data_IF_550520934150
#
_entry.id   IF_550520934150
#
_cell.length_a   1.000
_cell.length_b   1.000
_cell.length_c   1.000
_cell.angle_alpha   90.00
_cell.angle_beta   90.00
_cell.angle_gamma   90.00
#
_symmetry.space_group_name_H-M   'P 1'
#
loop_
_entity.id
_entity.type
_entity.pdbx_description
1 polymer ?
#
# COMPACT_ATOMS: atom_id res chain seq x y z
N UNK A 1 14.52 -39.23 -32.68
CA UNK A 1 16.18 -38.61 -33.49
C UNK A 1 15.26 -37.10 -34.34
N UNK A 2 15.99 -36.32 -34.41
CA UNK A 2 16.59 -35.35 -34.76
C UNK A 2 16.20 -34.45 -33.91
N UNK A 3 17.39 -33.51 -33.34
CA UNK A 3 17.93 -32.19 -33.18
C UNK A 3 18.21 -31.05 -33.92
N UNK A 4 18.09 -30.06 -33.58
CA UNK A 4 18.30 -29.14 -34.12
C UNK A 4 18.11 -27.84 -33.35
N UNK A 5 19.33 -27.27 -32.55
CA UNK A 5 20.41 -26.67 -32.66
C UNK A 5 20.10 -25.23 -33.53
N UNK A 6 19.90 -23.77 -32.88
CA UNK A 6 20.06 -22.63 -33.60
C UNK A 6 20.24 -21.62 -32.42
N UNK A 7 21.35 -21.45 -32.24
CA UNK A 7 22.38 -20.21 -32.30
C UNK A 7 21.95 -18.69 -31.84
N UNK A 8 22.48 -18.35 -30.80
CA UNK A 8 22.75 -16.77 -30.56
C UNK A 8 22.47 -15.87 -31.54
N UNK A 9 22.04 -14.71 -31.00
CA UNK A 9 22.37 -13.35 -31.43
C UNK A 9 23.20 -12.43 -30.53
N UNK A 10 23.71 -12.26 -29.76
CA UNK A 10 24.26 -10.95 -29.63
C UNK A 10 23.89 -9.77 -30.06
N UNK A 11 23.92 -8.66 -29.96
CA UNK A 11 24.16 -7.48 -30.69
C UNK A 11 24.35 -6.26 -29.53
N UNK A 12 25.07 -6.50 -28.97
CA UNK A 12 25.88 -4.97 -28.58
C UNK A 12 25.96 -3.96 -28.92
N UNK A 13 24.96 -2.88 -28.31
CA UNK A 13 25.38 -1.02 -29.09
C UNK A 13 25.39 -0.53 -28.12
N UNK A 14 26.96 -0.16 -27.94
CA UNK A 14 27.71 1.19 -27.01
C UNK A 14 27.79 2.03 -28.35
N UNK A 15 27.36 3.23 -27.81
CA UNK A 15 27.72 4.77 -28.16
C UNK A 15 27.71 6.10 -27.25
N UNK A 16 28.51 6.28 -26.32
CA UNK A 16 28.66 7.57 -26.61
C UNK A 16 28.52 8.57 -26.53
N UNK A 17 28.89 9.38 -24.87
CA UNK A 17 29.69 10.73 -25.01
C UNK A 17 29.17 12.16 -25.86
N UNK A 18 28.90 13.02 -25.40
CA UNK A 18 29.05 14.15 -25.48
C UNK A 18 28.96 15.55 -24.60
N UNK A 19 29.18 15.83 -23.45
CA UNK A 19 29.94 17.17 -23.08
C UNK A 19 30.21 18.63 -23.96
N UNK A 20 30.14 19.15 -23.31
CA UNK A 20 30.33 20.92 -23.51
C UNK A 20 29.39 21.62 -22.96
N UNK A 21 29.25 22.52 -22.14
CA UNK A 21 30.20 23.51 -21.31
C UNK A 21 29.27 24.80 -21.42
N UNK A 22 30.10 25.18 -19.88
CA UNK A 22 30.02 26.20 -19.26
C UNK A 22 29.30 27.76 -19.39
N UNK A 23 28.77 28.62 -18.79
CA UNK A 23 29.53 29.80 -18.29
C UNK A 23 28.65 30.36 -17.20
N UNK A 24 29.49 31.01 -16.45
CA UNK A 24 29.07 31.27 -15.23
C UNK A 24 28.21 33.05 -15.59
N UNK A 25 28.02 33.39 -14.37
CA UNK A 25 27.92 34.85 -14.28
C UNK A 25 27.22 34.64 -13.09
N UNK A 26 28.24 35.32 -12.14
CA UNK A 26 28.05 35.97 -10.84
C UNK A 26 27.35 37.61 -10.75
N UNK A 27 26.51 37.74 -9.57
CA UNK A 27 26.13 39.24 -9.06
C UNK A 27 25.74 38.86 -7.03
N UNK A 28 27.02 39.50 -6.85
CA UNK A 28 27.04 39.96 -5.01
C UNK A 28 25.87 40.96 -5.09
N UNK A 29 25.23 41.28 -3.87
CA UNK A 29 25.28 41.98 -2.59
C UNK A 29 24.30 41.22 -1.50
N UNK A 30 25.09 41.69 0.14
CA UNK A 30 25.61 42.27 0.94
C UNK A 30 24.29 42.62 1.28
N UNK A 31 23.65 43.05 2.10
CA UNK A 31 24.34 42.69 3.53
C UNK A 31 23.39 42.79 5.08
N UNK A 32 23.93 41.93 6.14
CA UNK A 32 23.97 42.67 7.17
C UNK A 32 22.76 42.93 8.24
N UNK A 33 23.25 42.55 9.39
CA UNK A 33 22.73 42.77 10.87
C UNK A 33 21.75 41.83 11.78
N UNK A 34 21.90 40.65 12.32
CA UNK A 34 22.15 41.16 13.22
C UNK A 34 21.31 41.21 14.63
N UNK A 35 20.94 40.31 15.17
CA UNK A 35 20.75 39.73 16.42
C UNK A 35 21.26 39.02 17.11
N UNK A 36 21.51 38.29 18.19
CA UNK A 36 22.07 37.01 19.06
C UNK A 36 20.57 37.53 20.19
N UNK A 37 19.88 36.47 20.41
CA UNK A 37 19.53 36.10 21.98
C UNK A 37 19.32 34.61 22.05
N UNK A 38 20.66 34.83 22.85
CA UNK A 38 20.48 33.51 23.63
C UNK A 38 19.57 33.24 24.52
N UNK A 39 18.83 32.01 24.56
CA UNK A 39 17.45 31.32 24.76
C UNK A 39 17.78 30.22 25.66
N UNK A 40 18.13 30.09 26.91
CA UNK A 40 18.19 28.90 28.02
C UNK A 40 17.93 27.80 27.55
N UNK A 41 18.74 26.63 26.82
CA UNK A 41 18.47 25.10 27.25
C UNK A 41 17.74 24.76 28.52
N UNK A 42 16.36 24.44 28.23
CA UNK A 42 15.97 24.19 29.62
C UNK A 42 15.38 22.32 29.05
N UNK A 43 16.50 21.46 29.52
CA UNK A 43 16.43 20.21 29.75
C UNK A 43 15.69 19.26 30.09
N UNK A 44 13.89 19.78 29.65
CA UNK A 44 13.17 18.86 29.96
C UNK A 44 13.05 17.43 29.74
N UNK A 45 13.50 16.70 30.84
CA UNK A 45 13.01 15.14 30.95
C UNK A 45 11.84 14.65 30.33
N UNK A 46 12.14 14.54 28.94
CA UNK A 46 10.90 13.50 28.02
C UNK A 46 10.67 12.69 29.58
N UNK A 47 9.69 12.40 29.91
CA UNK A 47 8.64 11.43 30.86
C UNK A 47 8.53 10.10 29.64
N UNK A 48 9.36 9.52 28.86
CA UNK A 48 8.49 8.51 28.44
C UNK A 48 7.87 7.48 29.18
N UNK A 49 6.06 8.06 28.92
CA UNK A 49 5.54 7.77 29.49
C UNK A 49 5.01 6.78 27.84
N UNK A 50 5.50 5.57 27.32
CA UNK A 50 4.73 4.88 26.63
C UNK A 50 3.32 4.67 26.81
N UNK A 51 2.29 5.67 26.50
CA UNK A 51 0.89 5.47 26.61
C UNK A 51 0.72 3.92 25.51
N UNK A 52 0.52 2.46 26.53
CA UNK A 52 0.65 1.34 25.65
C UNK A 52 -0.54 1.27 25.35
N UNK A 53 -0.92 1.31 23.66
CA UNK A 53 -1.68 0.75 23.33
C UNK A 53 -3.00 0.05 23.61
N UNK A 54 -3.72 0.59 24.40
CA UNK A 54 -4.93 -0.35 24.24
C UNK A 54 -6.04 -1.17 23.71
N UNK A 55 -5.45 -2.63 23.22
CA UNK A 55 -5.70 -3.90 22.41
C UNK A 55 -7.11 -4.12 22.45
N UNK A 56 -8.01 -3.57 23.45
CA UNK A 56 -9.14 -4.58 23.77
C UNK A 56 -10.17 -3.96 23.57
N UNK A 57 -9.88 -2.28 22.94
CA UNK A 57 -11.36 -1.47 22.73
C UNK A 57 -11.45 -2.20 21.32
N UNK A 58 -12.37 -1.19 20.93
CA UNK A 58 -13.12 -1.18 19.77
C UNK A 58 -12.42 -0.94 18.29
N UNK A 59 -12.19 -2.33 17.43
CA UNK A 59 -11.74 -2.01 16.17
C UNK A 59 -10.60 -3.35 16.87
N UNK A 60 -10.06 -4.12 17.74
CA UNK A 60 -9.19 -5.14 17.97
C UNK A 60 -9.59 -6.20 17.92
N UNK A 61 -9.29 -7.31 17.78
CA UNK A 61 -9.63 -8.98 17.96
C UNK A 61 -8.60 -8.73 19.08
N UNK A 62 -9.23 -9.54 20.06
CA UNK A 62 -8.34 -10.11 21.82
C UNK A 62 -7.32 -10.94 21.42
N UNK A 63 -7.74 -11.92 20.49
CA UNK A 63 -7.01 -13.08 19.83
C UNK A 63 -5.59 -13.03 18.79
N UNK A 64 -5.45 -11.72 19.09
CA UNK A 64 -4.38 -11.13 17.77
C UNK A 64 -3.60 -10.50 18.52
N UNK A 65 -2.22 -10.87 18.64
CA UNK A 65 -1.11 -10.21 19.55
C UNK A 65 -0.01 -9.00 18.62
N UNK A 66 -1.10 -8.02 18.29
CA UNK A 66 -0.64 -6.65 17.97
C UNK A 66 0.81 -6.22 17.91
N UNK A 67 1.30 -6.26 19.09
CA UNK A 67 2.32 -5.80 19.60
C UNK A 67 3.79 -6.54 19.05
N UNK A 68 3.67 -7.38 18.40
CA UNK A 68 4.41 -8.52 17.82
C UNK A 68 4.39 -8.29 16.32
N UNK A 69 3.41 -7.41 15.74
CA UNK A 69 3.00 -6.94 14.61
C UNK A 69 3.52 -5.65 14.10
N UNK A 70 4.07 -5.07 15.28
CA UNK A 70 4.24 -3.64 14.90
C UNK A 70 5.60 -3.55 14.10
N UNK A 71 5.74 -2.48 13.46
CA UNK A 71 6.63 -2.15 12.01
C UNK A 71 6.11 -2.67 10.95
N UNK A 72 5.39 -3.52 10.79
CA UNK A 72 4.76 -4.37 9.78
C UNK A 72 3.86 -2.94 8.72
N UNK A 73 4.00 -4.19 7.38
CA UNK A 73 3.04 -3.50 6.29
C UNK A 73 2.29 -4.47 6.04
N UNK A 74 1.04 -4.15 5.92
CA UNK A 74 0.15 -5.49 5.25
C UNK A 74 -0.09 -4.16 4.00
N UNK A 75 -0.09 -4.97 3.07
CA UNK A 75 -0.74 -4.36 1.60
C UNK A 75 -2.06 -5.71 0.79
N UNK A 76 -3.05 -4.90 0.66
CA UNK A 76 -4.14 -5.15 -0.07
C UNK A 76 -4.86 -4.50 -1.43
N UNK A 77 -4.87 -5.32 -1.59
CA UNK A 77 -5.60 -4.60 -3.61
C UNK A 77 -7.50 -4.62 -3.04
N UNK A 78 -7.69 -3.57 -3.75
CA UNK A 78 -9.08 -3.70 -3.47
C UNK A 78 -9.99 -2.52 -4.35
N UNK A 79 -10.85 -2.69 -4.62
CA UNK A 79 -11.41 -1.85 -5.02
C UNK A 79 -12.03 -0.03 -4.63
N UNK A 80 -12.03 1.19 -5.41
CA UNK A 80 -12.03 2.13 -4.77
C UNK A 80 -13.05 2.40 -3.66
N UNK A 81 -14.59 2.08 -4.09
CA UNK A 81 -15.25 2.30 -3.29
C UNK A 81 -16.19 0.89 -3.43
N UNK A 82 -17.06 0.72 -2.23
CA UNK A 82 -16.95 0.87 -1.03
C UNK A 82 -15.51 0.55 -0.07
N UNK A 83 -14.87 -0.45 -0.86
CA UNK A 83 -13.65 -1.14 -0.05
C UNK A 83 -12.31 -0.59 0.47
N UNK A 84 -11.85 0.52 -0.35
CA UNK A 84 -10.87 0.97 -0.48
C UNK A 84 -11.17 2.05 1.09
N UNK A 85 -12.40 2.90 1.05
CA UNK A 85 -12.83 3.52 1.90
C UNK A 85 -13.10 2.94 3.86
N UNK A 86 -13.19 1.61 3.32
CA UNK A 86 -13.67 0.66 4.58
C UNK A 86 -12.16 0.45 5.15
N UNK A 87 -11.27 0.07 4.48
CA UNK A 87 -9.79 0.08 3.94
C UNK A 87 -8.88 0.97 5.23
N UNK A 88 -9.46 2.07 4.69
CA UNK A 88 -8.79 3.51 5.33
C UNK A 88 -8.85 3.51 6.74
N UNK A 89 -10.48 2.87 7.01
CA UNK A 89 -11.10 2.97 8.56
C UNK A 89 -9.99 2.57 9.21
N UNK A 90 -9.58 1.11 8.84
CA UNK A 90 -8.94 -0.21 9.52
C UNK A 90 -7.37 0.52 9.48
N UNK A 91 -6.87 0.90 8.25
CA UNK A 91 -5.73 1.52 8.32
C UNK A 91 -5.39 2.65 9.39
N UNK A 92 -6.64 3.54 9.38
CA UNK A 92 -6.35 4.24 10.85
C UNK A 92 -6.44 3.51 12.59
N UNK A 93 -6.78 2.88 12.65
CA UNK A 93 -7.02 1.77 13.45
C UNK A 93 -5.37 1.36 13.79
N UNK A 94 -5.02 0.12 12.36
CA UNK A 94 -3.98 -0.02 12.82
C UNK A 94 -3.05 0.43 13.38
N UNK A 95 -2.50 2.06 12.60
CA UNK A 95 -1.45 2.68 12.48
C UNK A 95 -1.17 3.02 14.23
N UNK A 96 -2.25 3.16 15.15
CA UNK A 96 -1.87 2.72 16.57
C UNK A 96 -1.01 1.78 16.93
N UNK A 97 -1.35 0.72 16.45
CA UNK A 97 -0.33 -0.21 16.80
C UNK A 97 0.90 -0.12 15.67
N UNK A 98 1.65 0.59 15.25
CA UNK A 98 2.32 1.15 14.28
C UNK A 98 2.04 -0.07 13.26
N UNK A 99 0.97 -0.48 12.80
CA UNK A 99 1.15 -1.22 11.40
C UNK A 99 0.27 -0.77 10.64
N UNK A 100 1.48 -0.31 9.64
CA UNK A 100 0.63 -0.15 8.33
C UNK A 100 0.01 -0.65 6.90
N UNK A 101 -1.28 -0.33 6.74
CA UNK A 101 -1.92 -0.99 5.98
C UNK A 101 -1.53 -0.07 4.43
N UNK A 102 -1.47 -0.70 3.62
CA UNK A 102 -0.99 -0.19 2.11
C UNK A 102 -2.06 -0.57 1.29
N UNK A 103 -3.22 0.24 0.83
CA UNK A 103 -4.06 -0.23 -0.38
C UNK A 103 -3.91 0.32 -1.75
N UNK A 104 -3.89 -0.88 -2.21
CA UNK A 104 -3.52 -0.46 -3.86
C UNK A 104 -4.74 -0.99 -4.40
N UNK A 105 -5.53 0.35 -5.12
CA UNK A 105 -6.56 0.87 -5.89
C UNK A 105 -6.84 0.00 -7.41
N UNK A 106 -7.46 -1.05 -7.67
CA UNK A 106 -7.29 -1.54 -8.53
C UNK A 106 -9.48 -1.29 -9.19
N UNK A 107 -9.29 -0.79 -10.64
CA UNK A 107 -10.71 -0.34 -11.41
C UNK A 107 -11.50 -2.00 -11.99
N UNK A 108 -10.93 -3.08 -11.77
CA UNK A 108 -11.25 -4.39 -12.11
C UNK A 108 -11.07 -5.19 -11.45
N UNK A 109 -11.75 -6.61 -12.08
CA UNK A 109 -11.83 -7.42 -10.80
C UNK A 109 -11.01 -8.99 -11.43
N UNK A 110 -10.20 -8.32 -12.41
CA UNK A 110 -9.22 -9.50 -12.51
C UNK A 110 -7.71 -9.41 -11.43
N UNK A 111 -7.37 -8.54 -12.12
CA UNK A 111 -5.74 -7.98 -11.42
C UNK A 111 -5.60 -8.03 -9.75
N UNK A 112 -6.88 -7.63 -8.80
CA UNK A 112 -6.91 -8.21 -7.47
C UNK A 112 -6.71 -9.43 -7.21
N UNK A 113 -6.88 -10.28 -7.89
CA UNK A 113 -6.85 -11.99 -7.34
C UNK A 113 -5.44 -12.40 -7.89
N UNK A 114 -5.38 -11.84 -9.60
CA UNK A 114 -3.76 -11.99 -9.85
C UNK A 114 -2.35 -11.67 -8.96
N UNK A 115 -2.64 -10.37 -8.39
CA UNK A 115 -1.50 -9.82 -7.66
C UNK A 115 -1.37 -10.70 -5.92
N UNK A 116 -2.50 -11.33 -5.98
CA UNK A 116 -2.41 -11.29 -4.43
C UNK A 116 -1.97 -13.05 -4.58
N UNK A 117 -2.45 -13.72 -5.77
CA UNK A 117 -2.07 -14.67 -6.05
C UNK A 117 -0.24 -15.23 -6.57
N UNK A 118 -0.52 -14.12 -6.67
CA UNK A 118 1.79 -14.27 -7.11
C UNK A 118 2.06 -13.34 -5.68
N UNK A 119 1.42 -12.80 -4.75
CA UNK A 119 2.15 -12.63 -3.47
C UNK A 119 2.62 -11.12 -3.15
N UNK A 120 2.53 -10.27 -4.31
CA UNK A 120 2.59 -8.86 -5.10
C UNK A 120 2.07 -8.27 -4.02
N UNK A 121 0.96 -8.65 -3.56
CA UNK A 121 0.06 -7.95 -2.75
C UNK A 121 -0.01 -8.83 -1.29
N UNK A 122 -0.88 -8.96 0.07
CA UNK A 122 -0.87 -10.25 1.04
C UNK A 122 -2.35 -10.53 1.07
N UNK A 123 -3.14 -9.46 0.86
CA UNK A 123 -4.58 -9.72 0.68
C UNK A 123 -5.15 -8.68 -0.53
N UNK A 124 -6.68 -9.15 -0.60
CA UNK A 124 -7.75 -8.35 -1.92
C UNK A 124 -8.85 -8.41 -0.87
N UNK A 125 -9.46 -7.48 -1.06
CA UNK A 125 -10.64 -7.00 -0.67
C UNK A 125 -11.87 -6.03 -1.80
N UNK A 126 -12.31 -7.09 -2.20
CA UNK A 126 -13.23 -6.56 -3.48
C UNK A 126 -14.37 -7.23 -3.50
N UNK A 127 -14.86 -8.86 -3.85
CA UNK A 127 -15.21 -9.42 -4.18
C UNK A 127 -16.09 -10.61 -3.15
N UNK A 128 -17.55 -10.96 -3.54
CA UNK A 128 -17.96 -11.75 -3.15
C UNK A 128 -17.68 -13.39 -3.22
N UNK A 129 -18.10 -14.48 -2.45
CA UNK A 129 -17.59 -15.72 -2.47
C UNK A 129 -18.14 -16.44 -3.52
N UNK A 130 -18.63 -16.48 -4.18
CA UNK A 130 -18.94 -16.87 -5.50
C UNK A 130 -18.60 -16.51 -6.77
N UNK A 131 -17.85 -15.40 -6.97
CA UNK A 131 -17.14 -14.83 -7.77
C UNK A 131 -15.84 -15.29 -7.74
N UNK A 132 -14.84 -15.05 -6.17
CA UNK A 132 -13.61 -16.29 -6.05
C UNK A 132 -13.37 -17.57 -6.46
N UNK A 133 -14.74 -18.25 -5.77
CA UNK A 133 -14.94 -19.79 -6.30
C UNK A 133 -14.38 -19.93 -8.48
N UNK A 134 -15.70 -19.10 -8.97
CA UNK A 134 -15.47 -19.09 -10.05
C UNK A 134 -14.09 -19.16 -10.62
N UNK A 135 -13.59 -17.56 -10.46
CA UNK A 135 -12.17 -17.02 -10.85
C UNK A 135 -10.84 -18.13 -10.34
N UNK A 136 -11.03 -18.81 -8.92
CA UNK A 136 -10.23 -19.60 -8.58
C UNK A 136 -9.97 -21.16 -9.71
N UNK A 137 -11.56 -21.67 -10.04
CA UNK A 137 -11.91 -22.56 -11.00
C UNK A 137 -11.16 -22.46 -11.98
N UNK A 138 -11.47 -21.52 -13.15
CA UNK A 138 -11.65 -20.54 -14.24
C UNK A 138 -9.73 -20.46 -14.18
N UNK A 139 -8.89 -20.04 -13.59
CA UNK A 139 -7.98 -19.32 -13.26
C UNK A 139 -6.23 -19.77 -13.21
N UNK A 140 -7.00 -21.24 -12.10
CA UNK A 140 -6.29 -22.07 -11.62
C UNK A 140 -5.71 -21.29 -10.25
N UNK A 141 -6.17 -20.41 -9.67
CA UNK A 141 -5.59 -19.56 -8.61
C UNK A 141 -5.97 -20.50 -7.36
N UNK A 142 -5.53 -20.16 -6.23
CA UNK A 142 -5.69 -21.21 -5.10
C UNK A 142 -6.31 -20.36 -3.50
N UNK A 143 -6.41 -18.66 -4.32
CA UNK A 143 -7.14 -17.93 -3.21
C UNK A 143 -8.17 -18.10 -2.16
N UNK A 144 -8.24 -18.09 -0.86
CA UNK A 144 -9.06 -18.25 -0.18
C UNK A 144 -10.07 -17.16 1.21
N UNK A 145 -10.96 -17.68 0.72
CA UNK A 145 -11.80 -16.23 2.00
C UNK A 145 -11.06 -16.31 3.72
N UNK A 146 -10.99 -15.68 4.26
CA UNK A 146 -10.07 -14.97 5.11
C UNK A 146 -11.30 -14.68 6.44
N UNK A 147 -12.29 -13.64 5.80
CA UNK A 147 -13.07 -13.03 6.40
C UNK A 147 -14.11 -12.56 5.57
N UNK A 148 -15.33 -12.48 5.92
CA UNK A 148 -16.52 -11.49 5.42
C UNK A 148 -16.64 -10.40 6.27
N UNK A 149 -16.50 -9.57 5.48
CA UNK A 149 -16.23 -7.88 6.06
C UNK A 149 -17.66 -7.32 5.98
N UNK A 150 -18.36 -6.97 4.81
CA UNK A 150 -19.48 -6.37 4.87
C UNK A 150 -20.50 -6.87 3.70
N UNK A 151 -21.66 -6.38 3.92
CA UNK A 151 -22.54 -7.23 2.83
C UNK A 151 -23.23 -5.69 1.99
N UNK A 152 -23.62 -6.07 0.90
CA UNK A 152 -24.14 -5.10 -0.03
C UNK A 152 -25.42 -5.15 -0.69
N UNK A 153 -26.66 -5.21 0.01
CA UNK A 153 -27.93 -5.27 -0.25
C UNK A 153 -28.58 -5.30 -1.60
N UNK A 154 -28.63 -6.27 -2.42
CA UNK A 154 -29.26 -5.96 -3.99
C UNK A 154 -30.60 -5.18 -3.79
N UNK A 155 -30.86 -4.30 -4.73
CA UNK A 155 -32.29 -3.35 -4.37
C UNK A 155 -32.70 -3.60 -5.97
N UNK A 156 -33.99 -3.22 -5.84
CA UNK A 156 -34.91 -2.99 -7.16
C UNK A 156 -35.38 -1.44 -7.22
N UNK A 157 -34.53 -0.27 -7.73
CA UNK A 157 -35.42 1.13 -7.94
C UNK A 157 -36.17 1.42 -9.32
N UNK A 158 -36.92 2.16 -9.13
CA UNK A 158 -37.81 2.60 -9.85
C UNK A 158 -36.97 3.44 -11.25
N UNK A 159 -37.22 2.84 -12.59
CA UNK A 159 -36.07 3.90 -13.39
C UNK A 159 -36.61 5.04 -14.02
N UNK A 160 -35.72 5.96 -14.62
CA UNK A 160 -36.48 7.15 -15.27
C UNK A 160 -37.49 6.85 -16.43
N UNK A 161 -37.84 5.93 -16.85
CA UNK A 161 -38.67 5.49 -18.19
C UNK A 161 -39.60 4.87 -17.53
N UNK A 162 -41.07 5.84 -17.99
CA UNK A 162 -42.16 5.30 -18.01
C UNK A 162 -42.82 4.29 -19.06
#
# INVERSE_FOLDING_TARGET
>A
MKKLISTVLAAALTLSLAACGSTAASSTSEAASGSEAASTASSETASDASDAVDFTGDGYDATVDYASLAGTTIKVAASPVPHAEILKVAGDILAKADITLDVVEYTDYVQPNLVTESGEVDANYFQHGPYLEDFNEKNNTHLVSVAAIHYEPFGLYPGKTK
#
